data_IF_140235435721
#
_entry.id   IF_140235435721
#
_cell.length_a   1.000
_cell.length_b   1.000
_cell.length_c   1.000
_cell.angle_alpha   90.00
_cell.angle_beta   90.00
_cell.angle_gamma   90.00
#
_symmetry.space_group_name_H-M   'P 1'
#
loop_
_entity.id
_entity.type
_entity.pdbx_description
1 polymer ?
#
# COMPACT_ATOMS: atom_id res chain seq x y z
N UNK A 1 -17.01 -87.76 -37.16
CA UNK A 1 -17.19 -88.60 -36.12
C UNK A 1 -18.10 -87.23 -34.75
N UNK A 2 -19.32 -87.26 -34.93
CA UNK A 2 -20.82 -88.08 -35.74
C UNK A 2 -21.90 -87.23 -35.17
N UNK A 3 -22.51 -86.29 -37.15
CA UNK A 3 -23.91 -87.03 -36.82
C UNK A 3 -24.27 -86.92 -35.73
N UNK A 4 -25.43 -87.05 -35.92
CA UNK A 4 -26.87 -86.33 -36.86
C UNK A 4 -28.51 -86.48 -36.77
N UNK A 5 -29.30 -86.14 -36.93
CA UNK A 5 -30.69 -86.42 -37.26
C UNK A 5 -31.54 -86.70 -35.49
N UNK A 6 -32.63 -86.53 -35.01
CA UNK A 6 -33.97 -86.43 -35.91
C UNK A 6 -34.99 -85.18 -35.27
N UNK A 7 -35.66 -84.95 -36.33
CA UNK A 7 -37.45 -84.59 -36.20
C UNK A 7 -38.13 -85.24 -34.48
N UNK A 8 -38.84 -85.23 -34.42
CA UNK A 8 -40.50 -83.87 -34.54
C UNK A 8 -41.63 -83.87 -33.89
N UNK A 9 -42.51 -82.70 -34.02
CA UNK A 9 -43.79 -83.22 -34.00
C UNK A 9 -44.81 -81.97 -34.50
N UNK A 10 -45.67 -82.12 -35.16
CA UNK A 10 -46.36 -81.40 -35.78
C UNK A 10 -48.11 -81.34 -35.72
N UNK A 11 -48.94 -80.52 -36.35
CA UNK A 11 -50.13 -80.35 -36.40
C UNK A 11 -51.29 -79.87 -35.71
N UNK A 12 -51.76 -78.43 -35.92
CA UNK A 12 -52.46 -78.54 -37.07
C UNK A 12 -54.12 -78.41 -36.44
N UNK A 13 -55.18 -77.87 -36.48
CA UNK A 13 -56.17 -77.22 -37.39
C UNK A 13 -57.12 -76.54 -36.98
N UNK A 14 -58.42 -75.87 -36.97
CA UNK A 14 -58.35 -75.10 -38.52
C UNK A 14 -59.79 -74.47 -38.45
N UNK A 15 -60.60 -73.24 -38.84
CA UNK A 15 -60.97 -72.98 -40.14
C UNK A 15 -61.10 -71.42 -39.95
N UNK A 16 -60.71 -70.08 -40.84
CA UNK A 16 -61.18 -69.80 -42.02
C UNK A 16 -62.65 -69.42 -41.26
N UNK A 17 -62.49 -67.90 -42.11
CA UNK A 17 -63.79 -67.04 -42.52
C UNK A 17 -63.03 -65.29 -42.69
N UNK A 18 -63.35 -65.20 -44.21
CA UNK A 18 -63.71 -65.38 -44.99
C UNK A 18 -64.26 -64.12 -45.81
N UNK A 19 -63.65 -63.98 -47.03
CA UNK A 19 -64.21 -62.59 -48.12
C UNK A 19 -63.13 -62.94 -49.02
N UNK A 20 -63.47 -63.00 -50.39
CA UNK A 20 -62.91 -62.94 -51.57
C UNK A 20 -64.32 -62.51 -52.36
N UNK A 21 -64.69 -62.14 -53.36
CA UNK A 21 -63.64 -61.11 -54.38
C UNK A 21 -63.93 -60.40 -55.31
N UNK A 22 -63.88 -59.92 -55.91
CA UNK A 22 -64.27 -58.99 -57.47
C UNK A 22 -64.66 -57.61 -57.31
N UNK A 23 -64.71 -56.26 -58.56
CA UNK A 23 -63.96 -56.66 -59.44
C UNK A 23 -63.78 -55.39 -60.07
N UNK A 24 -62.36 -55.24 -60.93
CA UNK A 24 -62.25 -53.80 -61.47
C UNK A 24 -62.85 -52.85 -61.93
N UNK A 25 -62.06 -51.40 -61.59
CA UNK A 25 -61.13 -51.40 -62.90
C UNK A 25 -60.45 -49.99 -62.66
N UNK A 26 -59.31 -49.85 -63.70
CA UNK A 26 -58.64 -48.90 -63.87
C UNK A 26 -57.61 -48.33 -62.49
N UNK A 27 -56.20 -48.52 -62.95
CA UNK A 27 -55.50 -47.39 -62.53
C UNK A 27 -54.36 -46.84 -61.72
N UNK A 28 -53.88 -48.04 -61.30
CA UNK A 28 -53.03 -47.90 -59.29
C UNK A 28 -52.86 -49.00 -59.32
N UNK A 29 -51.63 -48.45 -58.24
CA UNK A 29 -50.93 -49.56 -57.26
C UNK A 29 -51.80 -49.07 -56.03
N UNK A 30 -52.34 -50.32 -55.21
CA UNK A 30 -53.14 -50.14 -54.17
C UNK A 30 -52.66 -49.49 -53.11
N UNK A 31 -51.10 -48.37 -53.03
CA UNK A 31 -51.08 -47.70 -52.27
C UNK A 31 -51.07 -46.13 -52.44
N UNK A 32 -51.93 -46.26 -53.61
CA UNK A 32 -52.25 -44.94 -54.42
C UNK A 32 -53.87 -44.62 -54.10
N UNK A 33 -54.50 -45.37 -53.61
CA UNK A 33 -56.02 -45.36 -53.06
C UNK A 33 -57.08 -43.82 -52.49
N UNK A 34 -56.66 -43.02 -53.18
CA UNK A 34 -57.32 -41.83 -53.20
C UNK A 34 -58.40 -41.30 -51.94
N UNK A 35 -59.22 -42.59 -52.14
CA UNK A 35 -60.46 -42.52 -51.19
C UNK A 35 -60.42 -42.89 -49.76
N UNK A 36 -58.81 -43.08 -49.75
CA UNK A 36 -58.74 -43.35 -48.38
C UNK A 36 -57.69 -42.25 -47.63
N UNK A 37 -57.05 -41.34 -48.62
CA UNK A 37 -56.26 -40.31 -48.10
C UNK A 37 -57.33 -39.24 -47.26
N UNK A 38 -58.56 -38.85 -47.84
CA UNK A 38 -59.59 -37.85 -46.69
C UNK A 38 -59.36 -38.56 -45.53
N UNK A 39 -59.27 -40.10 -44.76
CA UNK A 39 -59.00 -39.91 -43.21
C UNK A 39 -57.66 -39.96 -42.62
N UNK A 40 -56.65 -40.34 -43.50
CA UNK A 40 -55.29 -40.13 -43.16
C UNK A 40 -55.09 -38.65 -42.47
N UNK A 41 -55.67 -37.60 -44.29
CA UNK A 41 -55.64 -36.64 -44.06
C UNK A 41 -56.37 -35.78 -42.82
N UNK A 42 -57.32 -36.19 -42.12
CA UNK A 42 -58.34 -35.86 -41.04
C UNK A 42 -57.38 -36.45 -40.01
N UNK A 43 -56.62 -37.68 -39.57
CA UNK A 43 -55.55 -38.12 -38.31
C UNK A 43 -54.53 -36.99 -38.31
N UNK A 44 -53.93 -37.00 -39.84
CA UNK A 44 -52.76 -35.89 -39.69
C UNK A 44 -53.05 -34.56 -39.37
N UNK A 45 -53.97 -34.16 -39.72
CA UNK A 45 -54.21 -32.78 -39.19
C UNK A 45 -54.73 -32.74 -37.71
N UNK A 46 -55.33 -33.79 -37.15
CA UNK A 46 -55.69 -34.25 -35.29
C UNK A 46 -54.32 -34.20 -34.68
N UNK A 47 -53.20 -34.97 -35.54
CA UNK A 47 -51.73 -35.35 -34.88
C UNK A 47 -50.71 -33.99 -34.72
N UNK A 48 -51.12 -33.09 -36.31
CA UNK A 48 -50.34 -31.53 -35.61
C UNK A 48 -51.10 -30.59 -34.73
N UNK A 49 -51.91 -30.70 -34.78
CA UNK A 49 -52.60 -30.11 -34.05
C UNK A 49 -52.30 -30.14 -32.47
N UNK A 50 -52.07 -31.62 -32.13
CA UNK A 50 -52.31 -32.05 -30.86
C UNK A 50 -50.67 -31.98 -30.62
N UNK A 51 -49.74 -31.82 -31.31
CA UNK A 51 -48.20 -31.69 -31.54
C UNK A 51 -48.12 -30.00 -31.53
N UNK A 52 -49.07 -29.40 -32.22
CA UNK A 52 -48.66 -27.69 -31.81
C UNK A 52 -49.22 -26.97 -30.59
N UNK A 53 -50.29 -28.02 -29.86
CA UNK A 53 -50.66 -27.87 -28.75
C UNK A 53 -49.60 -28.09 -27.25
N UNK A 54 -48.98 -29.04 -27.74
CA UNK A 54 -47.89 -29.64 -26.81
C UNK A 54 -46.62 -28.59 -27.08
N UNK A 55 -46.13 -28.19 -28.37
CA UNK A 55 -44.76 -27.53 -28.51
C UNK A 55 -45.35 -25.93 -27.76
N UNK A 56 -46.21 -25.80 -28.40
CA UNK A 56 -47.14 -23.81 -27.83
C UNK A 56 -47.23 -24.00 -26.41
N UNK A 57 -47.14 -25.10 -25.43
CA UNK A 57 -48.34 -24.91 -23.91
C UNK A 57 -47.45 -25.43 -23.74
N UNK A 58 -46.18 -26.12 -24.00
CA UNK A 58 -45.41 -26.63 -22.53
C UNK A 58 -43.86 -26.94 -23.16
N UNK A 59 -43.28 -27.22 -24.78
CA UNK A 59 -42.02 -27.06 -25.17
C UNK A 59 -41.40 -25.49 -25.16
N UNK A 60 -42.07 -24.42 -25.83
CA UNK A 60 -41.48 -23.35 -25.98
C UNK A 60 -41.31 -22.25 -25.09
N UNK A 61 -42.64 -23.01 -23.72
CA UNK A 61 -42.43 -21.43 -22.53
C UNK A 61 -41.28 -22.78 -21.81
N UNK A 62 -41.04 -23.53 -21.67
CA UNK A 62 -39.85 -23.98 -20.75
C UNK A 62 -38.39 -23.37 -21.26
N UNK A 63 -38.59 -23.69 -22.62
CA UNK A 63 -36.99 -23.22 -23.48
C UNK A 63 -37.23 -21.58 -22.98
N UNK A 64 -38.37 -20.87 -23.34
CA UNK A 64 -38.07 -19.71 -22.65
C UNK A 64 -37.98 -19.13 -21.11
N UNK A 65 -38.24 -20.20 -19.72
CA UNK A 65 -37.64 -19.86 -18.64
C UNK A 65 -36.34 -19.84 -18.68
N UNK A 66 -35.87 -20.92 -19.01
CA UNK A 66 -34.07 -21.20 -19.18
C UNK A 66 -33.56 -20.51 -19.80
N UNK A 67 -34.25 -19.43 -20.74
CA UNK A 67 -33.24 -18.22 -21.96
C UNK A 67 -33.88 -17.32 -20.95
N UNK A 68 -34.74 -16.98 -20.04
CA UNK A 68 -34.70 -15.64 -19.40
C UNK A 68 -34.16 -15.88 -18.01
N UNK A 69 -34.13 -17.06 -17.23
CA UNK A 69 -33.21 -17.40 -16.18
C UNK A 69 -31.47 -17.26 -16.34
N UNK A 70 -31.11 -17.76 -17.92
CA UNK A 70 -29.67 -17.27 -18.00
C UNK A 70 -29.50 -15.73 -18.11
N UNK A 71 -30.20 -15.18 -18.81
CA UNK A 71 -30.60 -13.85 -19.08
C UNK A 71 -30.08 -12.94 -18.12
N UNK A 72 -31.57 -13.72 -17.42
CA UNK A 72 -31.45 -12.73 -15.49
C UNK A 72 -29.76 -12.75 -14.91
N UNK A 73 -29.61 -14.08 -15.07
CA UNK A 73 -28.14 -13.74 -14.23
C UNK A 73 -26.83 -13.53 -15.20
N UNK A 74 -26.68 -13.31 -16.07
CA UNK A 74 -26.29 -12.69 -16.94
C UNK A 74 -25.69 -11.34 -16.95
N UNK A 75 -27.29 -10.53 -16.46
CA UNK A 75 -27.43 -9.56 -16.32
C UNK A 75 -27.04 -8.26 -14.92
N UNK A 76 -27.26 -9.86 -13.97
CA UNK A 76 -27.29 -9.44 -13.03
C UNK A 76 -25.24 -9.64 -12.87
N UNK A 77 -24.90 -10.23 -12.91
CA UNK A 77 -23.57 -10.58 -13.07
C UNK A 77 -22.96 -9.69 -13.77
N UNK A 78 -23.18 -9.13 -14.64
CA UNK A 78 -22.31 -7.83 -15.42
C UNK A 78 -22.29 -6.44 -14.35
N UNK A 79 -24.11 -6.40 -13.47
CA UNK A 79 -24.04 -5.39 -13.12
C UNK A 79 -23.72 -5.84 -11.64
N UNK A 80 -23.05 -6.46 -11.00
CA UNK A 80 -22.48 -6.82 -10.14
C UNK A 80 -20.75 -6.77 -10.31
N UNK A 81 -20.35 -7.12 -11.47
CA UNK A 81 -19.08 -6.63 -11.82
C UNK A 81 -18.73 -5.26 -11.96
N UNK A 82 -19.85 -4.74 -12.69
CA UNK A 82 -19.25 -3.11 -13.01
C UNK A 82 -19.51 -2.58 -11.46
N UNK A 83 -20.24 -2.48 -10.86
CA UNK A 83 -20.77 -1.89 -9.01
C UNK A 83 -18.79 -2.75 -8.65
N UNK A 84 -18.31 -3.77 -8.50
CA UNK A 84 -16.90 -4.15 -7.84
C UNK A 84 -15.99 -3.16 -8.30
N UNK A 85 -16.19 -3.08 -9.81
CA UNK A 85 -15.18 -2.24 -10.59
C UNK A 85 -15.32 -0.96 -10.70
N UNK A 86 -16.33 -0.17 -9.73
CA UNK A 86 -16.46 1.11 -8.87
C UNK A 86 -16.05 1.28 -7.91
N UNK A 87 -16.13 0.06 -7.07
CA UNK A 87 -15.96 0.10 -5.61
C UNK A 87 -14.49 -0.14 -5.55
N UNK A 88 -14.10 -0.60 -6.94
CA UNK A 88 -12.25 -0.75 -7.30
C UNK A 88 -11.86 -0.22 -6.50
N UNK A 89 -12.35 1.12 -7.99
CA UNK A 89 -11.42 2.52 -8.08
C UNK A 89 -11.98 3.54 -7.06
N UNK A 90 -13.15 3.63 -6.74
CA UNK A 90 -13.18 4.11 -5.27
C UNK A 90 -12.28 3.97 -4.13
N UNK A 91 -12.06 2.70 -4.03
CA UNK A 91 -10.92 2.00 -2.84
C UNK A 91 -9.74 2.43 -3.77
N UNK A 92 -9.34 2.79 -4.49
CA UNK A 92 -7.94 3.00 -5.13
C UNK A 92 -7.76 3.99 -4.92
N UNK A 93 -8.91 5.15 -5.46
CA UNK A 93 -8.40 6.81 -5.80
C UNK A 93 -9.00 6.99 -3.92
N UNK A 94 -9.42 6.38 -2.74
CA UNK A 94 -9.15 6.66 -2.21
C UNK A 94 -8.10 6.50 -0.69
N UNK A 95 -7.56 5.22 -1.21
CA UNK A 95 -6.04 4.85 -0.49
C UNK A 95 -4.82 5.42 -1.03
N UNK A 96 -5.29 6.40 -2.72
CA UNK A 96 -4.12 7.19 -3.19
C UNK A 96 -4.10 8.43 -2.53
N UNK A 97 -4.96 9.01 -2.49
CA UNK A 97 -5.57 10.24 -1.51
C UNK A 97 -4.98 10.01 -0.37
N UNK A 98 -5.54 8.81 0.58
CA UNK A 98 -4.87 9.24 1.88
C UNK A 98 -3.56 8.74 2.38
N UNK A 99 -2.36 7.84 1.21
CA UNK A 99 -1.25 8.37 0.85
C UNK A 99 -0.33 9.43 0.59
N UNK A 100 -1.67 10.41 0.01
CA UNK A 100 -0.54 11.34 -0.80
C UNK A 100 -0.94 12.48 0.82
N UNK A 101 -2.10 12.50 1.52
CA UNK A 101 -2.47 13.39 2.86
C UNK A 101 -1.56 13.00 3.96
N UNK A 102 -1.27 11.77 4.27
CA UNK A 102 -0.30 11.09 5.05
C UNK A 102 1.55 11.94 4.69
N UNK A 103 1.39 11.61 3.34
CA UNK A 103 2.96 12.44 2.82
C UNK A 103 2.71 13.72 3.09
N UNK A 104 1.60 14.75 2.97
CA UNK A 104 1.64 15.94 3.16
C UNK A 104 2.03 16.37 4.78
N UNK A 105 1.14 15.30 5.70
CA UNK A 105 1.18 15.35 7.14
C UNK A 105 2.70 15.53 7.63
N UNK A 106 3.23 14.17 7.20
CA UNK A 106 4.65 13.65 7.25
C UNK A 106 5.76 14.80 6.95
N UNK A 107 5.80 15.42 5.71
CA UNK A 107 5.91 16.75 5.40
C UNK A 107 6.17 17.87 6.31
N UNK A 108 5.34 17.99 6.93
CA UNK A 108 4.82 19.12 7.62
C UNK A 108 5.18 18.86 9.17
N UNK A 109 5.20 18.06 9.43
CA UNK A 109 6.00 17.37 10.47
C UNK A 109 7.41 17.67 10.90
N UNK A 110 7.54 16.96 9.89
CA UNK A 110 9.31 17.41 9.62
C UNK A 110 9.63 18.77 9.71
N UNK A 111 8.90 19.58 8.75
CA UNK A 111 9.44 21.11 8.73
C UNK A 111 8.67 21.92 10.03
N UNK A 112 7.96 21.44 10.95
CA UNK A 112 7.89 22.13 12.08
C UNK A 112 9.08 21.51 13.23
N UNK A 113 9.61 20.21 13.25
CA UNK A 113 10.29 19.94 14.09
C UNK A 113 11.54 20.53 13.51
N UNK A 114 12.40 20.64 12.10
CA UNK A 114 13.18 21.62 12.00
C UNK A 114 13.38 22.58 12.22
N UNK A 115 12.11 23.38 12.51
CA UNK A 115 11.89 25.06 12.79
C UNK A 115 12.30 25.24 14.38
N UNK A 116 11.17 23.79 15.26
CA UNK A 116 11.54 23.96 16.55
C UNK A 116 13.05 23.50 17.05
N UNK A 117 13.86 22.74 16.64
CA UNK A 117 15.20 22.21 16.62
C UNK A 117 16.30 23.68 16.11
N UNK A 118 15.99 24.30 15.43
CA UNK A 118 16.60 25.51 14.70
C UNK A 118 16.66 26.59 16.01
N UNK A 119 15.18 26.92 16.02
CA UNK A 119 15.06 27.58 17.37
C UNK A 119 16.26 27.18 18.89
N UNK A 120 16.07 26.00 19.14
CA UNK A 120 16.51 25.10 20.33
C UNK A 120 17.97 25.68 20.13
N UNK A 121 18.30 25.33 19.39
CA UNK A 121 19.64 25.43 18.98
C UNK A 121 20.11 26.59 18.93
N UNK A 122 19.43 27.53 18.31
CA UNK A 122 19.93 29.06 18.32
C UNK A 122 19.64 29.72 20.44
N UNK A 123 18.83 29.29 21.13
CA UNK A 123 18.87 29.02 22.49
C UNK A 123 19.64 28.86 23.07
N UNK A 124 20.04 27.61 22.38
CA UNK A 124 21.32 26.91 23.35
C UNK A 124 22.88 27.34 22.77
N UNK A 125 22.75 27.90 21.38
CA UNK A 125 23.92 28.57 21.19
C UNK A 125 24.30 30.22 22.13
N UNK A 126 23.41 30.82 21.94
CA UNK A 126 23.17 32.12 22.62
C UNK A 126 23.26 31.73 24.23
N UNK A 127 22.87 31.32 24.83
CA UNK A 127 23.12 30.56 26.51
C UNK A 127 24.91 30.25 26.13
N UNK A 128 25.01 29.19 25.60
CA UNK A 128 26.91 28.75 25.33
C UNK A 128 27.53 29.90 25.26
N UNK A 129 27.52 31.04 24.38
CA UNK A 129 28.32 32.27 24.32
C UNK A 129 28.26 33.42 25.02
N UNK A 130 27.12 33.22 26.22
CA UNK A 130 26.95 34.07 27.61
C UNK A 130 27.41 33.30 28.50
N UNK A 131 27.75 31.93 28.54
CA UNK A 131 28.76 31.26 29.52
C UNK A 131 30.31 31.53 29.20
N UNK A 132 30.17 31.29 28.30
CA UNK A 132 31.83 31.72 27.63
C UNK A 132 32.17 33.02 27.68
N UNK A 133 32.00 34.11 27.41
CA UNK A 133 31.96 35.37 27.54
C UNK A 133 32.63 35.40 29.49
N UNK A 134 31.33 35.14 29.72
CA UNK A 134 31.49 35.20 31.35
C UNK A 134 32.72 34.13 32.10
N UNK A 135 33.06 32.97 31.91
CA UNK A 135 33.97 32.38 32.26
C UNK A 135 35.03 33.72 31.68
N UNK A 136 35.07 34.09 30.52
CA UNK A 136 36.54 34.53 29.79
C UNK A 136 36.66 36.11 31.28
N UNK A 137 35.56 36.90 30.97
CA UNK A 137 35.93 37.51 31.74
C UNK A 137 36.57 37.64 33.05
N UNK A 138 35.89 36.59 33.89
CA UNK A 138 36.13 36.20 34.98
C UNK A 138 37.61 35.76 35.35
N UNK A 139 38.51 34.97 34.21
CA UNK A 139 39.51 34.31 33.75
C UNK A 139 40.45 35.93 33.36
N UNK A 140 39.81 36.45 32.76
CA UNK A 140 41.17 38.04 31.92
C UNK A 140 40.73 38.47 33.91
N UNK A 141 39.91 38.79 34.45
CA UNK A 141 39.58 39.27 35.79
C UNK A 141 41.33 38.72 36.49
N UNK A 142 40.86 37.41 36.92
CA UNK A 142 42.11 36.60 37.76
C UNK A 142 43.62 36.88 36.98
N UNK A 143 43.39 36.63 36.05
CA UNK A 143 44.80 36.86 35.51
C UNK A 143 44.97 38.56 35.20
N UNK A 144 44.38 39.37 35.53
CA UNK A 144 44.63 40.99 35.79
C UNK A 144 45.39 40.79 37.39
N UNK A 145 44.44 40.37 38.28
CA UNK A 145 45.17 40.26 39.90
C UNK A 145 46.19 39.13 39.88
N UNK A 146 46.51 37.99 39.65
CA UNK A 146 47.56 37.93 38.85
C UNK A 146 49.07 38.51 38.90
N UNK A 147 49.13 38.98 38.12
CA UNK A 147 50.00 39.79 37.12
C UNK A 147 49.97 41.22 38.07
N UNK A 148 49.08 41.65 38.49
CA UNK A 148 49.75 42.69 39.86
C UNK A 148 50.14 42.32 41.33
N UNK A 149 49.94 40.62 41.86
CA UNK A 149 50.58 40.74 42.82
C UNK A 149 51.76 40.04 42.46
N UNK A 150 52.10 39.56 40.95
CA UNK A 150 53.06 39.14 40.57
C UNK A 150 54.11 40.51 40.52
N UNK A 151 53.63 41.37 40.09
CA UNK A 151 54.41 42.61 40.06
C UNK A 151 55.29 43.06 41.20
N UNK A 152 54.19 43.36 41.85
CA UNK A 152 54.29 43.84 43.54
C UNK A 152 55.22 42.85 44.39
N UNK A 153 55.15 41.25 44.23
CA UNK A 153 56.32 40.13 44.62
C UNK A 153 57.81 40.54 43.80
N UNK A 154 57.58 40.63 42.73
CA UNK A 154 58.77 41.13 42.01
C UNK A 154 59.03 42.30 42.40
N UNK A 155 58.71 42.89 42.58
CA UNK A 155 59.39 44.14 43.08
C UNK A 155 59.68 44.19 44.36
N UNK A 156 59.07 43.73 45.61
CA UNK A 156 59.65 43.36 47.00
C UNK A 156 60.85 42.74 46.59
N UNK A 157 60.85 41.02 46.06
CA UNK A 157 61.83 40.16 45.96
C UNK A 157 63.26 40.75 45.37
N UNK A 158 63.10 41.95 44.51
CA UNK A 158 64.05 42.95 43.94
C UNK A 158 64.82 43.85 44.74
N UNK A 159 63.81 44.34 45.57
CA UNK A 159 64.38 44.79 46.44
C UNK A 159 65.19 44.66 47.82
N UNK A 160 64.83 43.28 48.45
CA UNK A 160 65.47 42.60 49.31
C UNK A 160 66.51 42.26 48.70
N UNK A 161 66.69 41.52 47.55
CA UNK A 161 67.71 40.80 46.99
C UNK A 161 68.86 42.04 46.61
N UNK A 162 68.75 43.32 45.96
CA UNK A 162 69.53 44.21 45.89
C UNK A 162 70.19 44.58 47.44
N UNK A 163 69.41 45.06 48.01
CA UNK A 163 69.38 44.84 50.02
C UNK A 163 71.13 44.09 50.31
N UNK A 164 70.77 42.58 50.36
CA UNK A 164 71.38 41.65 50.66
C UNK A 164 72.52 41.83 50.04
N UNK A 165 73.02 41.69 48.31
CA UNK A 165 74.33 42.08 47.37
C UNK A 165 74.91 42.83 48.02
N UNK A 166 74.19 44.30 48.22
CA UNK A 166 75.23 45.60 48.86
C UNK A 166 75.75 45.47 49.84
N UNK A 167 74.68 44.53 51.38
CA UNK A 167 75.38 44.30 52.41
C UNK A 167 76.56 43.39 52.52
N UNK A 168 76.44 42.27 51.36
CA UNK A 168 77.82 41.54 51.08
C UNK A 168 78.76 42.45 50.92
N UNK A 169 78.88 43.13 49.59
CA UNK A 169 79.43 43.86 49.28
C UNK A 169 80.00 45.13 50.49
N UNK A 170 79.58 45.29 51.38
CA UNK A 170 79.85 46.10 52.54
C UNK A 170 79.55 47.83 52.65
N UNK A 171 78.43 47.70 51.42
CA UNK A 171 78.30 49.13 51.56
C UNK A 171 76.82 49.41 51.91
N UNK A 172 76.76 50.90 52.96
CA UNK A 172 75.75 50.82 53.84
C UNK A 172 74.37 51.85 52.87
N UNK A 173 74.08 51.81 51.42
CA UNK A 173 72.96 52.71 51.18
C UNK A 173 71.41 52.75 52.08
N UNK A 174 71.30 54.21 51.74
CA UNK A 174 69.80 54.21 52.80
C UNK A 174 68.95 53.61 51.98
N UNK A 175 67.83 52.75 52.89
CA UNK A 175 66.71 52.14 51.99
C UNK A 175 65.91 53.18 51.03
N UNK A 176 65.62 54.22 51.48
CA UNK A 176 64.98 55.28 50.40
C UNK A 176 65.40 55.40 49.17
N UNK A 177 66.91 55.57 49.17
CA UNK A 177 67.37 55.37 47.57
C UNK A 177 67.25 54.12 47.28
N UNK A 178 67.53 53.47 47.56
CA UNK A 178 67.61 51.76 46.78
C UNK A 178 66.24 51.53 46.66
N UNK A 179 65.55 51.80 47.38
CA UNK A 179 63.57 51.63 46.55
C UNK A 179 63.85 52.90 45.20
N UNK A 180 64.50 53.90 45.74
CA UNK A 180 63.82 55.05 44.59
C UNK A 180 64.17 54.25 43.21
N UNK A 181 65.54 53.89 43.37
CA UNK A 181 66.70 53.35 42.17
C UNK A 181 65.57 51.79 41.53
N UNK A 182 65.52 51.06 41.96
CA UNK A 182 64.55 49.58 42.10
C UNK A 182 63.30 50.41 41.18
N UNK A 183 62.41 51.08 41.95
CA UNK A 183 61.63 51.42 41.21
C UNK A 183 61.36 52.47 39.94
N UNK A 184 62.34 53.25 39.98
CA UNK A 184 62.60 53.64 38.77
C UNK A 184 63.24 53.10 37.33
N UNK A 185 63.90 51.61 37.83
CA UNK A 185 64.58 50.56 36.98
C UNK A 185 63.33 49.79 36.76
N UNK A 186 62.56 49.82 37.14
CA UNK A 186 61.34 48.26 36.92
C UNK A 186 60.34 49.01 36.35
N UNK A 187 59.71 50.92 36.86
CA UNK A 187 59.07 51.42 35.68
C UNK A 187 59.47 51.66 34.22
N UNK A 188 60.90 51.98 33.95
CA UNK A 188 61.99 52.27 32.97
C UNK A 188 62.23 50.96 31.95
N UNK A 189 61.95 50.15 32.09
CA UNK A 189 61.51 48.60 31.46
C UNK A 189 60.11 48.79 30.60
N UNK A 190 59.70 49.12 30.99
CA UNK A 190 58.07 48.92 30.21
C UNK A 190 57.78 49.86 29.49
N UNK A 191 58.60 50.20 28.23
CA UNK A 191 58.68 50.90 27.10
C UNK A 191 59.27 50.16 25.81
#
# INVERSE_FOLDING_TARGET
>A
MSADTTAEHVVDHVADAGHATEAASSGGMPQLDILTFGNQIFWLVVAIVVLYLILSRVALPRIGSVLAERAGTITNDIGAAETFKQQAADAEAAYHKALDDARAAAAKVIDEAKAEIQKDLGVAIAKADAEIAARTAESEARIGEIRASAAEAVTAVAKDTTKELLSSFGVKADARSVTSAVNARLKGGAA
#
